data_IF_347186808932
#
_entry.id   IF_347186808932
#
_cell.length_a   1.000
_cell.length_b   1.000
_cell.length_c   1.000
_cell.angle_alpha   90.00
_cell.angle_beta   90.00
_cell.angle_gamma   90.00
#
_symmetry.space_group_name_H-M   'P 1'
#
loop_
_entity.id
_entity.type
_entity.pdbx_description
1 polymer ?
#
# COMPACT_ATOMS: atom_id res chain seq x y z
N UNK A 1 -9.06 0.19 -5.60
CA UNK A 1 -7.53 -0.50 -5.18
C UNK A 1 -7.18 0.13 -3.72
N UNK A 2 -6.71 -0.40 -2.33
CA UNK A 2 -6.31 0.34 -1.47
C UNK A 2 -4.97 -0.53 -1.14
N UNK A 3 -4.11 0.24 -0.49
CA UNK A 3 -2.87 -0.33 -0.65
C UNK A 3 -2.22 0.60 0.95
N UNK A 4 -1.57 -0.21 1.92
CA UNK A 4 -0.90 0.03 2.63
C UNK A 4 0.25 -0.47 3.28
N UNK A 5 1.60 0.11 3.29
CA UNK A 5 2.71 0.04 3.18
C UNK A 5 3.27 0.52 4.64
N UNK A 6 3.73 -0.45 5.89
CA UNK A 6 3.71 -0.24 7.30
C UNK A 6 5.20 0.57 7.20
N UNK A 7 6.10 0.33 6.26
CA UNK A 7 7.72 0.49 6.35
C UNK A 7 8.00 0.76 4.63
N UNK A 8 8.68 2.08 4.53
CA UNK A 8 9.23 2.58 3.59
C UNK A 8 9.98 1.42 2.77
N UNK A 9 10.89 0.37 3.24
CA UNK A 9 11.32 -0.76 2.75
C UNK A 9 10.31 -2.08 1.95
N UNK A 10 9.19 -1.74 2.69
CA UNK A 10 8.06 -2.43 1.84
C UNK A 10 7.68 -2.05 0.96
N UNK A 11 7.30 -0.59 0.75
CA UNK A 11 7.00 0.57 -0.30
C UNK A 11 8.11 -0.57 -1.49
N UNK A 12 9.96 -0.43 -1.13
CA UNK A 12 10.40 -0.68 -2.10
C UNK A 12 10.65 -1.53 -2.75
N UNK A 13 10.28 -3.06 -1.98
CA UNK A 13 10.65 -4.35 -1.99
C UNK A 13 9.14 -4.89 -3.02
N UNK A 14 8.22 -4.69 -2.78
CA UNK A 14 7.10 -4.84 -4.04
C UNK A 14 7.35 -3.81 -4.79
N UNK A 15 8.18 -2.78 -4.65
CA UNK A 15 8.17 -1.74 -5.65
C UNK A 15 9.13 -2.26 -7.07
N UNK A 16 10.04 -2.98 -6.71
CA UNK A 16 11.04 -3.69 -7.28
C UNK A 16 10.10 -4.79 -7.73
N UNK A 17 9.35 -5.48 -7.58
CA UNK A 17 8.60 -6.68 -8.46
C UNK A 17 7.56 -6.11 -9.50
N UNK A 18 7.87 -4.45 -9.74
CA UNK A 18 7.41 -4.14 -10.66
C UNK A 18 5.74 -3.49 -10.47
N UNK A 19 5.38 -3.66 -9.33
CA UNK A 19 4.05 -3.57 -9.00
C UNK A 19 3.72 -2.09 -9.10
N UNK A 20 4.65 -1.46 -8.94
CA UNK A 20 4.32 0.17 -9.65
C UNK A 20 3.80 0.33 -10.88
N UNK A 21 4.43 -0.07 -11.76
CA UNK A 21 4.14 -0.34 -13.05
C UNK A 21 2.84 -1.13 -13.55
N UNK A 22 2.39 -1.77 -12.53
CA UNK A 22 0.89 -2.84 -12.47
C UNK A 22 0.11 -1.53 -12.49
N UNK A 23 0.04 -0.94 -11.34
CA UNK A 23 -0.12 0.02 -10.86
C UNK A 23 -0.56 1.39 -11.83
N UNK A 24 0.64 1.91 -12.19
CA UNK A 24 0.25 2.73 -13.69
C UNK A 24 -1.05 2.09 -14.42
N UNK A 25 -0.32 0.87 -14.85
CA UNK A 25 -1.71 0.34 -16.25
C UNK A 25 -2.78 0.06 -15.70
N UNK A 26 -2.74 -0.15 -14.23
CA UNK A 26 -4.36 -0.43 -13.62
C UNK A 26 -5.51 0.88 -13.74
N UNK A 27 -4.18 2.26 -13.32
CA UNK A 27 -4.72 3.80 -13.30
C UNK A 27 -5.30 4.14 -14.65
N UNK A 28 -4.24 3.81 -15.88
CA UNK A 28 -5.01 3.92 -16.82
C UNK A 28 -6.34 3.53 -17.64
N UNK A 29 -6.57 2.30 -16.87
CA UNK A 29 -7.81 1.71 -17.35
C UNK A 29 -9.21 2.17 -15.94
N UNK A 30 -8.97 3.48 -15.39
CA UNK A 30 -10.00 3.75 -14.75
C UNK A 30 -9.92 3.19 -13.18
N UNK A 31 -9.25 2.32 -12.88
CA UNK A 31 -9.11 1.71 -11.84
C UNK A 31 -8.39 3.09 -10.30
N UNK A 32 -9.24 3.43 -9.62
CA UNK A 32 -8.49 4.26 -8.15
C UNK A 32 -7.81 3.22 -7.51
N UNK A 33 -6.45 3.79 -7.37
CA UNK A 33 -6.02 3.16 -6.37
C UNK A 33 -5.13 4.19 -5.04
N UNK A 34 -5.55 4.02 -4.16
CA UNK A 34 -5.30 5.21 -2.98
C UNK A 34 -3.99 3.84 -2.20
N UNK A 35 -2.91 4.72 -1.62
CA UNK A 35 -1.81 4.07 -1.63
C UNK A 35 -1.37 4.91 -0.17
N UNK A 36 -0.90 4.69 1.34
CA UNK A 36 -0.64 4.64 2.56
C UNK A 36 0.76 4.13 2.80
N UNK A 37 2.05 4.92 2.80
CA UNK A 37 3.05 4.77 3.10
C UNK A 37 4.23 5.48 3.98
N UNK A 38 5.16 5.38 5.01
CA UNK A 38 6.31 6.09 5.30
C UNK A 38 6.89 6.72 4.20
N UNK A 39 6.78 8.22 4.27
CA UNK A 39 7.58 9.45 3.64
C UNK A 39 8.71 9.28 4.05
N UNK A 40 9.95 9.40 3.08
CA UNK A 40 11.15 9.34 2.70
C UNK A 40 11.40 10.55 1.97
N UNK A 41 12.50 11.10 1.11
CA UNK A 41 12.88 11.53 0.32
C UNK A 41 12.97 10.85 -1.03
N UNK A 42 12.48 9.74 -0.94
CA UNK A 42 12.53 9.02 -2.50
C UNK A 42 11.24 8.74 -3.02
N UNK A 43 10.82 8.02 -1.72
CA UNK A 43 9.35 8.03 -1.51
C UNK A 43 8.26 8.98 -2.06
N UNK A 44 8.85 10.54 -1.14
CA UNK A 44 8.02 11.56 -1.71
C UNK A 44 8.38 12.15 -3.46
N UNK A 45 9.23 11.89 -3.87
CA UNK A 45 9.90 12.31 -5.37
C UNK A 45 8.72 11.31 -5.94
N UNK A 46 8.49 9.87 -5.61
CA UNK A 46 7.53 9.32 -6.81
C UNK A 46 6.35 9.02 -6.47
N UNK A 47 5.39 9.86 -4.95
CA UNK A 47 4.71 10.02 -4.89
C UNK A 47 4.23 11.87 -6.00
N UNK A 48 5.07 12.82 -5.58
CA UNK A 48 4.90 14.05 -6.51
C UNK A 48 4.66 13.62 -8.09
N UNK A 49 5.50 12.63 -8.75
CA UNK A 49 5.69 12.56 -9.75
C UNK A 49 4.86 11.29 -10.22
N UNK A 50 3.98 10.31 -9.41
CA UNK A 50 2.79 9.52 -9.74
C UNK A 50 1.32 10.31 -9.65
N UNK A 51 1.04 11.55 -8.54
CA UNK A 51 -0.13 12.00 -7.99
C UNK A 51 0.06 12.87 -8.89
N UNK A 52 0.91 13.72 -9.81
CA UNK A 52 1.04 14.54 -11.20
C UNK A 52 0.36 14.06 -12.47
N UNK A 53 1.50 12.47 -12.45
CA UNK A 53 0.60 12.12 -13.42
C UNK A 53 -0.48 11.35 -13.99
N UNK A 54 -0.49 11.19 -12.65
CA UNK A 54 -1.77 9.81 -12.94
C UNK A 54 -3.17 10.10 -11.90
N UNK A 55 -4.20 10.67 -12.28
CA UNK A 55 -5.16 11.29 -11.29
C UNK A 55 -6.04 10.36 -10.88
N UNK A 56 -5.95 9.11 -11.08
CA UNK A 56 -6.50 7.83 -10.10
C UNK A 56 -5.44 7.50 -9.38
N UNK A 57 -4.36 7.55 -9.39
CA UNK A 57 -3.60 6.99 -8.09
C UNK A 57 -3.04 8.48 -7.26
N UNK A 58 -3.21 8.03 -6.07
CA UNK A 58 -3.02 8.44 -4.62
C UNK A 58 -2.18 8.02 -4.03
N UNK A 59 -1.14 8.41 -3.61
CA UNK A 59 0.30 8.25 -2.28
C UNK A 59 0.48 9.22 -1.33
N UNK A 60 0.05 8.51 -0.68
CA UNK A 60 -0.09 10.14 1.19
C UNK A 60 0.87 9.18 2.32
N UNK A 61 1.02 10.23 3.16
CA UNK A 61 1.90 9.87 4.21
C UNK A 61 0.62 8.85 5.64
N UNK A 62 1.67 7.56 5.99
CA UNK A 62 0.48 7.04 7.37
C UNK A 62 1.38 7.79 8.27
N UNK A 63 -0.04 8.83 9.22
CA UNK A 63 0.76 9.08 10.16
C UNK A 63 0.68 8.76 11.59
N UNK A 64 0.18 7.42 11.35
CA UNK A 64 0.55 6.62 12.62
C UNK A 64 0.34 4.94 12.52
N UNK A 65 1.61 4.66 12.36
CA UNK A 65 2.45 3.84 12.04
C UNK A 65 2.78 2.36 13.24
N UNK A 66 2.01 2.43 14.83
CA UNK A 66 2.28 2.02 15.66
C UNK A 66 1.57 0.36 15.65
N UNK A 67 0.74 0.15 14.85
CA UNK A 67 -0.01 -1.01 15.20
C UNK A 67 0.17 -1.53 13.74
N UNK A 68 0.57 -1.09 12.65
CA UNK A 68 0.44 -2.33 11.22
C UNK A 68 2.18 -2.53 10.91
N UNK A 69 2.08 -3.53 11.12
CA UNK A 69 2.96 -4.31 10.42
C UNK A 69 3.35 -5.38 9.41
N UNK A 70 2.36 -5.36 8.66
CA UNK A 70 1.87 -5.93 7.72
C UNK A 70 1.43 -5.10 6.05
N UNK A 71 2.13 -5.24 5.40
CA UNK A 71 1.41 -5.07 3.96
C UNK A 71 0.23 -5.63 3.69
N UNK A 72 -0.75 -4.52 3.55
CA UNK A 72 -2.28 -5.13 3.37
C UNK A 72 -2.88 -4.03 2.16
N UNK A 73 -3.44 -5.24 0.90
CA UNK A 73 -3.70 -4.99 -0.15
C UNK A 73 -5.38 -4.93 -0.23
N UNK A 74 -6.17 -4.30 -0.34
CA UNK A 74 -7.56 -4.55 -0.57
C UNK A 74 -8.25 -4.01 -1.98
N UNK A 75 -9.14 -5.12 -2.68
CA UNK A 75 -9.73 -4.87 -3.62
C UNK A 75 -11.24 -4.78 -3.31
N UNK A 76 -12.10 -3.56 -3.72
CA UNK A 76 -13.73 -3.05 -4.05
C UNK A 76 -14.17 -3.76 -3.01
N UNK A 77 -13.89 -4.16 -2.04
CA UNK A 77 -14.25 -4.54 -0.45
C UNK A 77 -14.74 -6.13 -0.57
N UNK A 78 -14.11 -6.70 -1.56
CA UNK A 78 -14.07 -8.39 -2.06
C UNK A 78 -13.07 -8.72 -1.97
N UNK A 79 -11.94 -8.28 -2.03
CA UNK A 79 -10.96 -9.28 -1.71
C UNK A 79 -9.94 -8.47 -0.75
N UNK A 80 -8.88 -8.80 -0.10
CA UNK A 80 -7.43 -8.80 0.49
C UNK A 80 -6.10 -9.14 0.36
N UNK A 81 -5.33 -8.91 0.58
CA UNK A 81 -4.03 -9.86 0.63
C UNK A 81 -3.18 -8.87 1.90
N UNK A 82 -3.02 -10.20 2.48
CA UNK A 82 -2.26 -9.49 3.98
C UNK A 82 -0.70 -10.34 3.61
N UNK A 83 0.11 -9.10 3.80
CA UNK A 83 2.23 -9.71 3.53
C UNK A 83 2.39 -9.22 4.52
N UNK A 84 3.12 -10.42 5.51
CA UNK A 84 3.73 -10.17 6.79
C UNK A 84 5.42 -10.17 5.74
N UNK A 85 6.22 -9.35 6.84
CA UNK A 85 7.68 -9.39 6.03
C UNK A 85 8.55 -10.25 7.41
N UNK A 86 9.54 -10.96 7.31
CA UNK A 86 10.23 -12.01 8.26
C UNK A 86 11.72 -10.55 8.69
N UNK A 87 12.07 -10.04 7.53
CA UNK A 87 13.02 -8.83 8.10
C UNK A 87 13.22 -8.08 6.29
N UNK A 88 13.16 -6.81 7.07
CA UNK A 88 13.45 -6.17 5.57
C UNK A 88 14.76 -5.82 4.96
N UNK A 89 15.71 -6.45 5.61
CA UNK A 89 17.54 -6.56 4.93
C UNK A 89 17.39 -7.25 3.73
N UNK A 90 16.46 -8.17 4.00
CA UNK A 90 16.39 -9.42 2.78
C UNK A 90 16.75 -8.66 1.37
N UNK A 91 17.42 -9.06 0.88
CA UNK A 91 17.90 -8.17 -0.58
C UNK A 91 16.46 -8.81 -1.35
N UNK A 92 15.99 -9.61 -1.43
CA UNK A 92 14.33 -10.15 -1.95
C UNK A 92 13.48 -10.15 -1.47
N UNK A 93 12.67 -9.56 -1.91
CA UNK A 93 11.40 -8.81 -1.43
C UNK A 93 10.47 -10.51 -1.11
N UNK A 94 10.30 -11.33 -2.13
CA UNK A 94 10.15 -12.71 -2.15
C UNK A 94 10.09 -13.64 -1.15
N UNK A 95 11.79 -13.44 -0.39
CA UNK A 95 12.95 -14.40 0.13
C UNK A 95 12.05 -13.74 1.74
N UNK A 96 11.85 -12.53 1.67
CA UNK A 96 11.45 -11.51 2.84
C UNK A 96 10.48 -12.05 3.33
N UNK A 97 8.89 -12.56 2.47
CA UNK A 97 7.99 -12.69 2.95
C UNK A 97 7.69 -13.94 4.27
N UNK A 98 7.53 -13.81 5.11
CA UNK A 98 6.99 -14.65 6.10
C UNK A 98 5.78 -15.62 6.17
N UNK A 99 4.78 -14.61 5.50
CA UNK A 99 3.26 -15.15 5.49
C UNK A 99 2.65 -14.12 4.38
N UNK A 100 1.79 -15.10 3.68
CA UNK A 100 1.03 -14.14 2.79
C UNK A 100 -0.44 -15.00 2.45
N UNK A 101 -1.58 -14.31 3.09
CA UNK A 101 -2.86 -15.02 3.66
C UNK A 101 -3.54 -14.00 2.47
N UNK A 102 -4.17 -14.37 1.30
CA UNK A 102 -5.32 -13.93 0.54
C UNK A 102 -6.76 -14.71 1.24
N UNK A 103 -7.81 -13.65 1.14
CA UNK A 103 -9.03 -13.30 1.47
C UNK A 103 -9.92 -13.41 0.50
N UNK A 104 -11.16 -13.70 0.68
CA UNK A 104 -12.57 -13.34 0.21
C UNK A 104 -13.60 -12.93 1.35
N UNK A 105 -13.16 -13.48 2.45
CA UNK A 105 -14.38 -13.13 3.30
C UNK A 105 -14.67 -12.32 3.67
N UNK A 106 -15.86 -11.76 4.05
CA UNK A 106 -16.25 -10.59 3.88
C UNK A 106 -15.90 -9.97 4.84
N UNK A 107 -15.87 -10.40 6.56
CA UNK A 107 -15.61 -9.67 7.85
C UNK A 107 -14.11 -9.55 7.69
N UNK A 108 -12.95 -9.96 6.90
CA UNK A 108 -11.46 -9.79 6.77
C UNK A 108 -11.33 -8.54 5.98
N UNK A 109 -12.13 -8.46 5.33
CA UNK A 109 -11.92 -7.72 3.87
C UNK A 109 -12.61 -6.27 4.22
N UNK A 110 -13.51 -6.47 5.06
CA UNK A 110 -14.41 -5.28 5.72
C UNK A 110 -13.17 -4.73 6.64
N UNK A 111 -12.94 -5.63 7.52
CA UNK A 111 -11.69 -5.55 8.71
C UNK A 111 -10.40 -4.46 7.97
N UNK A 112 -10.21 -4.76 7.31
CA UNK A 112 -8.54 -4.27 6.40
C UNK A 112 -8.93 -2.86 5.35
N UNK A 113 -10.50 -2.81 4.98
CA UNK A 113 -10.51 -2.16 4.26
C UNK A 113 -11.22 -0.40 5.12
N UNK A 114 -11.97 -0.76 6.68
CA UNK A 114 -12.15 0.02 7.34
C UNK A 114 -10.64 0.96 8.21
N UNK A 115 -9.56 -0.16 8.39
CA UNK A 115 -8.70 -0.15 8.62
C UNK A 115 -8.14 1.15 7.85
N UNK A 116 -7.67 0.95 6.71
CA UNK A 116 -7.50 1.46 5.51
C UNK A 116 -7.97 2.95 5.39
N UNK A 117 -8.98 3.33 5.74
CA UNK A 117 -10.11 4.56 5.15
C UNK A 117 -9.84 5.82 6.38
N UNK A 118 -9.63 4.97 7.76
CA UNK A 118 -9.37 5.81 9.03
C UNK A 118 -8.23 6.18 8.83
N UNK A 119 -7.04 5.48 8.25
CA UNK A 119 -5.67 5.95 7.91
C UNK A 119 -5.91 7.22 7.22
N UNK A 120 -6.77 6.86 5.69
CA UNK A 120 -6.51 7.41 5.11
C UNK A 120 -7.49 8.99 5.10
N UNK A 121 -8.06 9.05 6.20
CA UNK A 121 -9.36 10.70 6.28
C UNK A 121 -7.82 11.12 7.37
N UNK A 122 -7.28 10.29 8.66
CA UNK A 122 -5.90 10.99 9.34
C UNK A 122 -4.95 11.68 8.41
N UNK A 123 -4.69 11.25 7.10
CA UNK A 123 -3.32 11.64 6.50
C UNK A 123 -4.09 13.37 5.70
N UNK A 124 -5.15 13.27 6.09
CA UNK A 124 -5.93 14.25 5.48
C UNK A 124 -5.83 15.61 6.63
N UNK A 125 -6.01 15.41 7.46
CA UNK A 125 -6.05 16.42 8.75
C UNK A 125 -4.69 16.67 8.94
N UNK A 126 -3.57 16.12 8.99
CA UNK A 126 -1.97 16.67 9.09
C UNK A 126 -1.16 17.49 8.63
N UNK A 127 -2.30 18.49 7.83
CA UNK A 127 -2.10 19.74 6.62
C UNK A 127 -1.48 20.60 8.04
#
# INVERSE_FOLDING_TARGET
MSIIFPTANGFYGLGKEGIISLLEKMGTHGVQIRILTPMDNKITKVALYINKKYNQIEIKPITNQQTISSIIITSDGKFSLVIELKDEEIPSFIDSIRLAVYSNITSNVWTYTTLFENLWVQSDITV
#
